data_IF_486195641350
#
_entry.id   IF_486195641350
#
_cell.length_a   1.000
_cell.length_b   1.000
_cell.length_c   1.000
_cell.angle_alpha   90.00
_cell.angle_beta   90.00
_cell.angle_gamma   90.00
#
_symmetry.space_group_name_H-M   'P 1'
#
loop_
_entity.id
_entity.type
_entity.pdbx_description
1 polymer ?
#
# COMPACT_ATOMS: atom_id res chain seq x y z
N UNK A 1 -2.82 -2.20 12.11
CA UNK A 1 -3.17 -1.00 12.13
C UNK A 1 -3.76 -0.42 10.84
N UNK A 2 -4.58 0.35 11.16
CA UNK A 2 -5.66 1.04 10.50
C UNK A 2 -5.23 1.91 9.48
N UNK A 3 -4.09 1.83 7.88
CA UNK A 3 -3.81 2.51 7.35
C UNK A 3 -4.34 3.96 6.68
N UNK A 4 -5.45 3.34 6.11
CA UNK A 4 -6.57 4.29 5.99
C UNK A 4 -6.69 5.23 6.65
N UNK A 5 -7.35 4.68 7.76
CA UNK A 5 -8.10 5.80 8.64
C UNK A 5 -6.53 6.74 9.73
N UNK A 6 -5.75 6.27 9.65
CA UNK A 6 -4.44 6.68 10.15
C UNK A 6 -3.60 7.90 9.22
N UNK A 7 -3.55 8.71 9.69
CA UNK A 7 -3.24 10.55 9.47
C UNK A 7 -1.87 11.07 9.90
N UNK A 8 -0.80 10.94 9.78
CA UNK A 8 0.25 11.77 10.33
C UNK A 8 0.71 13.48 9.32
N UNK A 9 0.45 14.60 10.50
CA UNK A 9 0.20 15.71 10.10
C UNK A 9 1.61 16.31 9.90
N UNK A 10 2.94 15.78 10.14
CA UNK A 10 4.19 16.26 9.84
C UNK A 10 4.76 15.43 8.91
N UNK A 11 4.09 14.36 8.57
CA UNK A 11 5.12 13.53 7.55
C UNK A 11 5.46 14.29 6.45
N UNK A 12 4.54 15.47 5.87
CA UNK A 12 4.55 15.87 4.69
C UNK A 12 5.80 16.74 4.26
N UNK A 13 5.65 17.12 5.41
CA UNK A 13 6.96 18.38 5.71
C UNK A 13 8.50 17.76 6.20
N UNK A 14 8.69 16.25 6.49
CA UNK A 14 9.71 15.76 7.06
C UNK A 14 10.38 14.65 6.72
N UNK A 15 9.57 14.46 5.22
CA UNK A 15 9.67 12.96 4.29
C UNK A 15 10.54 13.48 2.58
N UNK A 16 10.99 12.83 2.82
CA UNK A 16 11.72 13.18 0.86
C UNK A 16 10.30 12.64 -0.09
N UNK A 17 10.71 13.15 -1.60
CA UNK A 17 9.60 13.53 -1.95
C UNK A 17 9.07 12.12 -2.59
N UNK A 18 10.11 11.25 -2.91
CA UNK A 18 10.15 9.79 -3.50
C UNK A 18 8.81 9.16 -2.40
N UNK A 19 9.69 9.02 -1.01
CA UNK A 19 9.18 8.67 0.19
C UNK A 19 7.10 9.15 0.19
N UNK A 20 7.54 10.46 0.29
CA UNK A 20 5.25 10.81 0.04
C UNK A 20 5.07 10.14 -1.52
N UNK A 21 5.46 10.16 -2.27
CA UNK A 21 5.04 9.72 -3.69
C UNK A 21 4.34 8.04 -3.30
N UNK A 22 5.40 7.45 -3.00
CA UNK A 22 5.31 6.01 -2.69
C UNK A 22 4.43 5.75 -1.66
N UNK A 23 4.22 6.40 -0.45
CA UNK A 23 3.33 6.25 0.62
C UNK A 23 1.84 6.65 -0.12
N UNK A 24 1.87 7.65 -0.84
CA UNK A 24 0.82 8.25 -1.69
C UNK A 24 0.31 6.68 -2.49
N UNK A 25 0.88 6.41 -3.08
CA UNK A 25 0.90 5.31 -4.22
C UNK A 25 0.12 3.98 -3.64
N UNK A 26 0.79 3.18 -2.51
CA UNK A 26 0.41 2.47 -1.63
C UNK A 26 -0.90 2.95 -0.95
N UNK A 27 -1.48 3.72 -0.34
CA UNK A 27 -2.77 4.17 0.54
C UNK A 27 -3.63 4.55 -0.82
N UNK A 28 -3.29 4.68 -2.27
CA UNK A 28 -3.97 5.10 -3.13
C UNK A 28 -4.45 3.49 -3.94
N UNK A 29 -3.55 2.82 -4.02
CA UNK A 29 -3.67 1.04 -4.06
C UNK A 29 -4.63 0.30 -3.22
N UNK A 30 -4.31 0.72 -1.84
CA UNK A 30 -5.54 -0.14 -0.23
C UNK A 30 -6.45 0.53 -0.52
N UNK A 31 -6.62 1.76 -1.19
CA UNK A 31 -7.92 2.32 -1.06
C UNK A 31 -9.11 1.57 -1.99
N UNK A 32 -7.96 1.39 -3.21
CA UNK A 32 -9.03 1.06 -4.55
C UNK A 32 -9.35 -0.73 -4.02
N UNK A 33 -8.54 -1.04 -3.33
CA UNK A 33 -8.95 -2.89 -3.34
C UNK A 33 -10.05 -2.90 -2.05
N UNK A 34 -9.69 -2.33 -1.03
CA UNK A 34 -11.14 -2.05 0.09
C UNK A 34 -12.28 -1.80 -0.63
N UNK A 35 -12.55 -0.92 -1.63
CA UNK A 35 -13.90 -0.63 -2.18
C UNK A 35 -14.55 -1.68 -2.83
N UNK A 36 -13.49 -2.47 -3.42
CA UNK A 36 -13.74 -3.45 -4.16
C UNK A 36 -13.52 -5.19 -3.33
N UNK A 37 -13.05 -5.11 -2.40
CA UNK A 37 -13.08 -5.83 -1.39
C UNK A 37 -14.38 -7.14 -1.66
N UNK A 38 -15.29 -6.88 -1.35
CA UNK A 38 -16.75 -7.45 -1.26
C UNK A 38 -16.78 -8.13 -2.38
N UNK A 39 -16.67 -7.44 -3.67
CA UNK A 39 -16.83 -7.84 -4.65
C UNK A 39 -16.09 -8.97 -5.30
N UNK A 40 -14.42 -8.94 -4.64
CA UNK A 40 -13.34 -9.66 -4.97
C UNK A 40 -13.83 -11.03 -4.01
N UNK A 41 -13.82 -10.97 -2.97
CA UNK A 41 -14.43 -12.02 -2.33
C UNK A 41 -15.23 -12.54 -2.59
N UNK A 42 -16.21 -12.52 -3.11
CA UNK A 42 -17.68 -13.29 -2.94
C UNK A 42 -17.07 -13.18 -4.85
N UNK A 43 -16.22 -13.50 -4.98
CA UNK A 43 -15.90 -13.88 -6.59
C UNK A 43 -16.53 -13.20 -7.89
N UNK A 44 -17.27 -12.04 -7.66
CA UNK A 44 -18.23 -11.27 -8.25
C UNK A 44 -17.12 -10.54 -9.52
N UNK A 45 -16.03 -10.23 -8.85
CA UNK A 45 -15.10 -9.20 -9.19
C UNK A 45 -14.61 -9.71 -11.12
N UNK A 46 -14.52 -9.28 -12.06
CA UNK A 46 -14.55 -10.01 -13.30
C UNK A 46 -13.08 -9.09 -13.35
N UNK A 47 -11.51 -9.70 -13.76
CA UNK A 47 -10.18 -9.37 -14.03
C UNK A 47 -10.27 -8.65 -15.58
N UNK A 48 -9.81 -7.70 -15.70
CA UNK A 48 -9.88 -6.58 -16.75
C UNK A 48 -10.94 -5.53 -16.87
N UNK A 49 -11.76 -5.28 -15.75
CA UNK A 49 -13.03 -4.43 -15.85
C UNK A 49 -12.35 -3.12 -15.51
N UNK A 50 -11.41 -2.95 -14.59
CA UNK A 50 -10.67 -1.98 -14.09
C UNK A 50 -9.59 -2.14 -13.69
N UNK A 51 -8.65 -1.92 -14.95
CA UNK A 51 -7.30 -1.65 -14.39
C UNK A 51 -6.79 -1.24 -13.24
N UNK A 52 -7.09 0.16 -12.44
CA UNK A 52 -7.30 0.41 -11.18
C UNK A 52 -6.77 -1.11 -9.78
N UNK A 53 -8.38 -1.55 -10.33
CA UNK A 53 -8.61 -2.57 -9.09
C UNK A 53 -7.92 -3.91 -9.33
N UNK A 54 -7.73 -4.11 -10.76
CA UNK A 54 -6.43 -5.41 -11.57
C UNK A 54 -4.95 -4.84 -11.13
N UNK A 55 -4.76 -3.84 -10.99
CA UNK A 55 -3.12 -3.58 -10.15
C UNK A 55 -3.53 -3.23 -8.40
N UNK A 56 -4.32 -3.02 -7.88
CA UNK A 56 -4.83 -3.50 -6.64
C UNK A 56 -4.77 -4.68 -6.38
N UNK A 57 -5.46 -5.88 -6.75
CA UNK A 57 -5.37 -7.31 -6.87
C UNK A 57 -3.91 -7.48 -7.34
N UNK A 58 -3.08 -7.45 -7.55
CA UNK A 58 -1.79 -7.49 -8.38
C UNK A 58 -0.75 -7.36 -7.06
N UNK A 59 -0.96 -5.70 -6.17
CA UNK A 59 -0.14 -5.49 -5.62
C UNK A 59 -0.78 -5.58 -4.10
N UNK A 60 -1.86 -6.09 -3.64
CA UNK A 60 -2.20 -6.60 -2.60
C UNK A 60 -1.44 -7.34 -1.55
N UNK A 61 -1.28 -7.85 -1.58
CA UNK A 61 -0.41 -9.35 -0.83
C UNK A 61 1.01 -8.75 -0.84
N UNK A 62 1.58 -8.06 -1.89
CA UNK A 62 3.22 -7.26 -1.67
C UNK A 62 2.94 -6.20 -0.44
N UNK A 63 2.14 -5.41 -0.80
CA UNK A 63 1.26 -4.34 0.80
C UNK A 63 1.16 -4.42 1.84
N UNK A 64 0.41 -6.27 1.89
CA UNK A 64 -0.01 -6.30 3.46
C UNK A 64 1.61 -7.26 3.75
N UNK A 65 2.30 -7.69 2.89
CA UNK A 65 3.07 -7.59 3.59
C UNK A 65 4.39 -6.65 4.20
N UNK A 66 4.30 -5.68 3.42
CA UNK A 66 4.97 -4.59 4.21
C UNK A 66 4.58 -4.02 5.12
N UNK A 67 3.07 -4.02 5.51
CA UNK A 67 2.67 -3.67 6.88
C UNK A 67 2.41 -4.18 7.90
N UNK A 68 2.90 -5.74 7.54
CA UNK A 68 2.87 -6.51 8.90
C UNK A 68 4.39 -6.93 9.29
N UNK A 69 4.68 -6.47 10.84
CA UNK A 69 5.41 -6.66 11.53
C UNK A 69 5.88 -7.69 12.50
N UNK A 70 6.41 -8.68 12.71
CA UNK A 70 6.71 -9.03 13.83
C UNK A 70 6.86 -8.40 14.93
N UNK A 71 6.68 -8.38 16.49
CA UNK A 71 6.87 -7.76 17.58
C UNK A 71 8.24 -7.90 18.15
N UNK A 72 9.38 -8.89 17.26
CA UNK A 72 10.20 -9.24 17.78
C UNK A 72 11.53 -8.47 16.90
N UNK A 73 10.98 -7.92 15.65
CA UNK A 73 12.31 -7.50 14.56
C UNK A 73 11.90 -5.90 14.74
N UNK A 74 12.83 -5.30 14.10
CA UNK A 74 13.23 -4.10 13.98
C UNK A 74 13.59 -3.95 12.85
N UNK A 75 13.50 -2.36 11.63
CA UNK A 75 13.78 -2.00 10.85
C UNK A 75 14.58 -0.91 11.11
N UNK A 76 15.72 -0.48 10.16
CA UNK A 76 16.25 0.88 10.04
C UNK A 76 15.19 1.61 8.63
N UNK A 77 15.37 2.70 9.04
CA UNK A 77 14.49 3.92 8.31
C UNK A 77 14.79 4.22 7.14
N UNK A 78 16.16 3.76 6.94
CA UNK A 78 16.39 3.69 5.36
C UNK A 78 15.76 2.32 4.89
N UNK A 79 15.86 1.37 5.20
CA UNK A 79 15.44 0.33 4.42
C UNK A 79 14.15 -0.40 4.39
N UNK A 80 13.18 0.64 5.23
CA UNK A 80 11.76 0.78 4.83
C UNK A 80 11.23 1.53 3.97
N UNK A 81 11.88 2.78 3.96
CA UNK A 81 11.72 3.42 2.96
C UNK A 81 12.18 2.85 1.76
N UNK A 82 13.19 2.44 1.63
CA UNK A 82 13.72 1.78 0.00
C UNK A 82 12.42 0.72 -0.42
N UNK A 83 12.41 -0.01 0.87
CA UNK A 83 11.34 -1.02 0.37
C UNK A 83 10.02 -0.77 -0.30
N UNK A 84 9.52 0.24 0.72
CA UNK A 84 8.06 0.85 0.31
C UNK A 84 8.77 1.81 -1.41
N UNK A 85 9.88 2.01 -1.42
CA UNK A 85 9.89 2.62 -3.24
C UNK A 85 9.93 1.73 -4.18
N UNK A 86 10.60 0.76 -3.81
CA UNK A 86 10.64 -0.70 -4.47
C UNK A 86 9.18 -1.20 -4.77
N UNK A 87 8.66 -1.62 -3.77
CA UNK A 87 6.64 -2.07 -4.26
C UNK A 87 6.56 -1.49 -5.64
N UNK A 88 6.86 -0.16 -5.67
CA UNK A 88 5.93 0.53 -7.01
C UNK A 88 7.39 1.09 -8.09
N UNK A 89 8.31 0.33 -7.56
CA UNK A 89 9.62 0.82 -8.99
C UNK A 89 8.87 -0.64 -9.96
N UNK A 90 8.19 0.54 -11.46
CA UNK A 90 7.79 -0.15 -12.36
C UNK A 90 9.00 0.13 -13.65
#
# INVERSE_FOLDING_TARGET
>A
IDVLASLSRVMSGIVAKEHKKAAGKLRETLATYEKQRDLILLGAYQIGSDPKVDYAIEKIDAIEAYLKQPTDEGFEYEDIVEQLIQLFAD
#
